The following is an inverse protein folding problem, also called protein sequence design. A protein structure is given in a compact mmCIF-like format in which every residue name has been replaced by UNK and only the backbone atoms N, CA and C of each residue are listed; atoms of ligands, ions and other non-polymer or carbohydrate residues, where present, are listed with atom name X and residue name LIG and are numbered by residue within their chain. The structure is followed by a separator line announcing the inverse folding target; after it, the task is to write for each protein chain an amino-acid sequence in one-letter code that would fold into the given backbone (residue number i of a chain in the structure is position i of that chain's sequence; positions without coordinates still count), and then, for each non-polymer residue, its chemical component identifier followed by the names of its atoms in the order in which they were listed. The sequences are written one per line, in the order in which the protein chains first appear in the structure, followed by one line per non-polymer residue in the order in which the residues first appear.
data_IF_355865460679
#
_entry.id   IF_355865460679
#
_cell.length_a   1.000
_cell.length_b   1.000
_cell.length_c   1.000
_cell.angle_alpha   90.00
_cell.angle_beta   90.00
_cell.angle_gamma   90.00
#
_symmetry.space_group_name_H-M   'P 1'
#
loop_
_entity.id
_entity.type
_entity.pdbx_description
1 polymer ?
#
# COMPACT_ATOMS: atom_id res chain seq x y z
N UNK A 1 6.54 -1.45 -54.76
CA UNK A 1 5.70 -2.27 -53.76
C UNK A 1 5.41 -1.86 -52.65
N UNK A 2 4.01 -1.77 -51.82
CA UNK A 2 4.35 -1.24 -50.14
C UNK A 2 4.00 -2.73 -49.90
N UNK A 3 4.45 -2.80 -48.51
CA UNK A 3 3.73 -3.77 -47.57
C UNK A 3 4.66 -4.74 -47.43
N UNK A 4 5.37 -4.80 -46.17
CA UNK A 4 4.36 -5.11 -44.79
C UNK A 4 5.76 -4.82 -43.27
N UNK A 5 5.59 -4.16 -42.70
CA UNK A 5 5.83 -4.08 -41.46
C UNK A 5 4.43 -4.27 -40.63
N UNK A 6 4.11 -5.41 -39.79
CA UNK A 6 3.14 -5.43 -39.60
C UNK A 6 3.69 -5.26 -38.13
N UNK A 7 3.25 -4.07 -37.28
CA UNK A 7 3.70 -3.81 -35.77
C UNK A 7 2.70 -4.82 -35.08
N UNK A 8 3.57 -5.86 -34.54
CA UNK A 8 3.27 -6.01 -33.20
C UNK A 8 2.90 -5.45 -31.76
N UNK A 9 2.76 -4.70 -31.87
CA UNK A 9 2.17 -3.92 -30.76
C UNK A 9 2.25 -5.00 -29.85
N UNK A 10 2.47 -5.62 -29.21
CA UNK A 10 2.70 -6.80 -28.12
C UNK A 10 1.67 -5.95 -26.91
N UNK A 11 0.20 -6.27 -26.84
CA UNK A 11 -0.61 -6.25 -26.06
C UNK A 11 0.05 -6.97 -24.78
N UNK A 12 0.92 -6.23 -24.24
CA UNK A 12 1.47 -6.94 -23.01
C UNK A 12 0.45 -5.92 -22.13
N UNK A 13 -0.34 -6.36 -21.82
CA UNK A 13 -1.60 -5.98 -20.68
C UNK A 13 -0.36 -6.53 -19.29
N UNK A 14 -0.34 -5.26 -18.89
CA UNK A 14 0.54 -5.52 -17.49
C UNK A 14 -0.34 -5.93 -16.23
N UNK A 15 -0.50 -7.73 -16.35
CA UNK A 15 -1.23 -8.00 -15.64
C UNK A 15 -0.17 -8.79 -14.61
N UNK A 16 0.93 -8.28 -14.37
CA UNK A 16 2.01 -8.93 -13.49
C UNK A 16 1.85 -8.86 -11.88
N UNK A 17 1.01 -8.93 -11.52
CA UNK A 17 0.23 -9.12 -10.21
C UNK A 17 -0.99 -9.52 -9.81
N UNK A 18 -2.15 -8.81 -10.34
CA UNK A 18 -3.30 -8.76 -10.73
C UNK A 18 -3.65 -10.06 -10.48
N UNK A 19 -2.97 -11.17 -11.51
CA UNK A 19 -3.37 -12.44 -11.48
C UNK A 19 -2.86 -13.21 -10.76
N UNK A 20 -1.70 -13.03 -9.65
CA UNK A 20 -1.33 -13.77 -8.55
C UNK A 20 -1.88 -13.94 -7.01
N UNK A 21 -2.78 -13.01 -6.57
CA UNK A 21 -3.74 -13.00 -6.14
C UNK A 21 -5.37 -13.32 -6.01
N UNK A 22 -5.63 -14.52 -5.69
CA UNK A 22 -6.63 -14.71 -5.76
C UNK A 22 -7.83 -13.72 -5.13
N UNK A 23 -8.10 -12.74 -6.07
CA UNK A 23 -9.05 -11.28 -5.47
C UNK A 23 -10.62 -12.11 -5.57
N UNK A 24 -11.33 -11.05 -4.89
CA UNK A 24 -12.59 -11.72 -4.29
C UNK A 24 -13.49 -10.67 -5.51
N UNK A 25 -12.70 -9.83 -5.88
CA UNK A 25 -13.57 -8.52 -6.81
C UNK A 25 -12.70 -8.62 -7.87
N UNK A 26 -12.59 -8.66 -9.19
CA UNK A 26 -11.11 -8.70 -10.16
C UNK A 26 -12.17 -7.22 -11.40
N UNK A 27 -12.84 -6.55 -11.03
CA UNK A 27 -12.35 -5.16 -11.23
C UNK A 27 -12.79 -5.34 -13.04
N UNK A 28 -14.27 -6.16 -13.29
CA UNK A 28 -14.82 -6.28 -14.46
C UNK A 28 -14.93 -5.35 -15.68
N UNK A 29 -15.12 -3.76 -15.25
CA UNK A 29 -14.88 -2.57 -15.99
C UNK A 29 -13.41 -1.93 -15.67
N UNK A 30 -12.86 -2.28 -16.73
CA UNK A 30 -11.34 -1.65 -16.35
C UNK A 30 -10.90 -1.50 -17.79
N UNK A 31 -9.77 -0.63 -17.75
CA UNK A 31 -8.79 -0.33 -19.09
C UNK A 31 -8.69 -1.24 -19.94
N UNK A 32 -9.15 -1.14 -20.99
CA UNK A 32 -8.98 -2.36 -22.35
C UNK A 32 -9.85 -3.04 -22.48
N UNK A 33 -11.16 -2.87 -21.48
CA UNK A 33 -12.68 -3.43 -21.76
C UNK A 33 -12.83 -2.72 -22.59
N UNK A 34 -14.32 -3.80 -23.47
CA UNK A 34 -15.38 -2.58 -24.55
C UNK A 34 -16.25 -1.66 -23.69
N UNK A 35 -16.36 -2.48 -22.34
CA UNK A 35 -17.41 -1.66 -21.34
C UNK A 35 -16.95 -0.55 -20.99
N UNK A 36 -15.71 -0.33 -20.34
CA UNK A 36 -14.66 0.61 -19.94
C UNK A 36 -14.44 1.82 -21.47
N UNK A 37 -14.33 1.91 -22.34
CA UNK A 37 -14.25 2.41 -23.60
C UNK A 37 -15.71 3.33 -23.37
N UNK A 38 -16.95 2.99 -23.07
CA UNK A 38 -18.60 3.15 -23.31
C UNK A 38 -18.44 4.40 -22.00
N UNK A 39 -17.79 4.35 -21.30
CA UNK A 39 -17.49 5.16 -19.82
C UNK A 39 -16.82 6.59 -20.31
N UNK A 40 -17.75 7.57 -19.77
CA UNK A 40 -17.98 9.09 -20.40
C UNK A 40 -17.51 9.97 -19.53
N UNK A 41 -16.87 9.72 -18.40
CA UNK A 41 -16.53 10.58 -17.47
C UNK A 41 -15.51 9.52 -16.34
N UNK A 42 -14.16 10.22 -16.02
CA UNK A 42 -13.84 9.89 -14.91
C UNK A 42 -14.02 9.27 -13.77
N UNK A 43 -15.32 10.18 -13.26
CA UNK A 43 -16.34 9.56 -12.12
C UNK A 43 -16.79 8.03 -12.76
N UNK A 44 -17.49 7.95 -13.84
CA UNK A 44 -17.92 6.70 -14.23
C UNK A 44 -16.79 5.75 -14.07
N UNK A 45 -15.87 5.82 -14.64
CA UNK A 45 -14.58 4.91 -14.49
C UNK A 45 -14.24 4.79 -13.09
N UNK A 46 -14.04 5.45 -11.85
CA UNK A 46 -13.83 5.45 -10.69
C UNK A 46 -14.91 4.52 -10.08
N UNK A 47 -16.14 4.88 -10.82
CA UNK A 47 -17.46 4.30 -9.89
C UNK A 47 -17.66 2.78 -10.37
N UNK A 48 -17.24 2.23 -11.97
CA UNK A 48 -16.98 1.34 -12.13
C UNK A 48 -16.23 0.10 -11.33
N UNK A 49 -15.44 0.56 -10.38
CA UNK A 49 -14.38 -0.34 -9.71
C UNK A 49 -15.34 -0.59 -8.69
N UNK A 50 -16.55 0.20 -7.94
CA UNK A 50 -17.07 -0.40 -6.95
C UNK A 50 -17.79 -1.68 -6.91
N UNK A 51 -17.86 -2.35 -5.41
CA UNK A 51 -18.12 -3.30 -5.17
C UNK A 51 -19.76 -3.89 -5.42
N UNK A 52 -20.74 -4.30 -6.10
CA UNK A 52 -21.94 -4.67 -5.64
C UNK A 52 -21.97 -4.73 -4.55
N UNK A 53 -23.52 -4.34 -3.72
CA UNK A 53 -23.87 -4.13 -2.11
C UNK A 53 -23.89 -5.92 -2.11
N UNK A 54 -24.80 -7.04 -2.59
CA UNK A 54 -24.60 -8.05 -2.40
C UNK A 54 -23.23 -9.04 -2.39
N UNK A 55 -22.42 -8.63 -3.23
CA UNK A 55 -21.25 -9.36 -2.99
C UNK A 55 -20.07 -8.45 -2.04
N UNK A 56 -20.13 -7.49 -2.15
CA UNK A 56 -19.18 -6.90 -0.86
C UNK A 56 -19.54 -7.54 0.64
N UNK A 57 -20.72 -7.64 1.05
CA UNK A 57 -21.35 -8.45 2.38
C UNK A 57 -20.99 -9.53 2.34
N UNK A 58 -20.39 -10.24 1.72
CA UNK A 58 -20.28 -11.98 1.37
C UNK A 58 -18.63 -11.80 1.13
N UNK A 59 -18.06 -11.26 0.78
CA UNK A 59 -16.64 -11.38 0.48
C UNK A 59 -15.82 -11.80 1.60
N UNK A 60 -15.21 -12.75 2.14
CA UNK A 60 -14.22 -12.43 3.10
C UNK A 60 -13.10 -11.33 3.92
N UNK A 61 -12.98 -11.32 4.49
CA UNK A 61 -12.03 -9.99 4.73
C UNK A 61 -10.42 -10.34 4.05
N UNK A 62 -10.16 -11.38 4.11
CA UNK A 62 -9.36 -12.20 3.19
C UNK A 62 -9.30 -11.88 1.65
N UNK A 63 -10.57 -11.94 1.12
CA UNK A 63 -10.36 -11.92 -0.18
C UNK A 63 -10.51 -10.08 -0.48
N UNK A 64 -11.20 -9.31 0.84
CA UNK A 64 -11.46 -8.14 0.68
C UNK A 64 -9.93 -7.15 0.57
N UNK A 65 -9.52 -7.57 1.45
CA UNK A 65 -8.25 -7.27 1.34
C UNK A 65 -7.14 -7.13 0.42
N UNK A 66 -7.32 -8.62 -0.38
CA UNK A 66 -6.46 -8.68 -1.80
C UNK A 66 -7.11 -7.75 -2.29
N UNK A 67 -8.36 -7.90 -2.47
CA UNK A 67 -9.13 -6.71 -3.52
C UNK A 67 -8.38 -5.27 -3.29
N UNK A 68 -8.71 -4.62 -1.95
CA UNK A 68 -8.19 -3.50 -2.01
C UNK A 68 -6.70 -3.14 -2.61
N UNK A 69 -6.00 -3.90 -2.32
CA UNK A 69 -4.45 -3.92 -2.57
C UNK A 69 -4.04 -4.10 -4.28
N UNK A 70 -5.59 -4.92 -4.65
CA UNK A 70 -5.24 -4.57 -6.03
C UNK A 70 -5.94 -3.50 -6.65
N UNK A 71 -6.09 -2.46 -5.98
CA UNK A 71 -6.92 -1.79 -6.29
C UNK A 71 -6.48 -0.64 -7.79
N UNK A 72 -6.89 -0.58 -8.72
CA UNK A 72 -6.36 0.28 -9.76
C UNK A 72 -5.76 1.59 -9.93
N UNK A 73 -6.44 2.24 -9.07
CA UNK A 73 -6.07 3.54 -8.59
C UNK A 73 -5.61 3.85 -7.80
N UNK A 74 -4.53 3.65 -7.05
CA UNK A 74 -3.75 3.57 -6.00
C UNK A 74 -2.80 4.66 -6.43
N UNK A 75 -2.13 4.67 -7.58
CA UNK A 75 -1.83 5.82 -7.91
C UNK A 75 -1.61 7.00 -7.76
N UNK A 76 -3.03 7.49 -7.58
CA UNK A 76 -3.28 8.93 -7.05
C UNK A 76 -3.30 9.11 -5.12
N UNK A 77 -2.41 7.92 -4.46
CA UNK A 77 -1.95 8.49 -3.19
C UNK A 77 -0.51 9.35 -3.95
N UNK A 78 -0.44 9.76 -4.86
CA UNK A 78 1.13 10.45 -5.07
C UNK A 78 0.06 11.80 -5.95
N UNK A 79 -1.29 12.04 -5.76
CA UNK A 79 -1.94 13.17 -6.43
C UNK A 79 -1.81 14.21 -5.42
N UNK A 80 -1.22 13.94 -4.10
CA UNK A 80 -1.66 15.14 -3.35
C UNK A 80 -0.16 15.37 -3.06
N UNK A 81 -0.13 16.86 -2.38
CA UNK A 81 1.54 17.24 -1.62
C UNK A 81 1.76 16.66 -0.18
N UNK A 82 0.97 15.62 0.47
CA UNK A 82 1.16 14.83 1.16
C UNK A 82 0.64 13.06 0.82
N UNK A 83 1.20 12.08 1.61
CA UNK A 83 0.78 11.01 1.73
C UNK A 83 -0.61 10.51 2.38
N UNK A 84 -0.80 11.14 3.16
CA UNK A 84 -2.25 10.67 4.39
C UNK A 84 -2.99 11.55 3.71
N UNK A 85 -3.04 12.74 3.03
CA UNK A 85 -3.72 13.01 2.27
C UNK A 85 -4.16 12.27 0.83
N UNK A 86 -3.59 11.87 0.42
CA UNK A 86 -3.93 11.11 -0.51
C UNK A 86 -4.00 9.73 -0.81
N UNK A 87 -3.97 9.00 0.58
CA UNK A 87 -4.48 7.98 0.98
C UNK A 87 -5.88 7.93 1.59
N UNK A 88 -6.47 9.41 2.02
CA UNK A 88 -7.62 9.78 2.38
C UNK A 88 -8.20 9.46 1.12
N UNK A 89 -7.95 10.53 0.09
CA UNK A 89 -8.59 10.35 -1.16
C UNK A 89 -8.75 8.84 -1.99
N UNK A 90 -8.04 8.00 -1.76
CA UNK A 90 -7.91 7.09 -2.52
C UNK A 90 -8.89 6.01 -1.64
N UNK A 91 -9.02 6.05 -0.28
CA UNK A 91 -9.95 5.38 0.47
C UNK A 91 -11.48 6.07 0.21
N UNK A 92 -11.34 7.59 0.05
CA UNK A 92 -12.62 7.90 -0.29
C UNK A 92 -13.50 7.19 -1.73
N UNK A 93 -12.05 7.13 -2.81
CA UNK A 93 -12.95 6.77 -4.23
C UNK A 93 -13.40 5.01 -4.69
N UNK A 94 -13.40 3.96 -3.28
CA UNK A 94 -13.90 3.32 -3.65
C UNK A 94 -14.21 2.19 -3.07
N UNK A 95 -15.84 1.69 -2.31
CA UNK A 95 -16.43 1.59 -0.81
C UNK A 95 -15.68 0.04 -0.81
N UNK A 96 -15.07 -0.37 -1.57
CA UNK A 96 -14.13 -1.71 -0.65
C UNK A 96 -13.34 -1.09 0.31
N UNK A 97 -12.54 -0.18 0.55
CA UNK A 97 -12.01 0.88 1.68
C UNK A 97 -12.63 0.81 2.89
N UNK A 98 -14.02 1.59 2.19
CA UNK A 98 -15.13 1.59 3.91
C UNK A 98 -14.99 0.23 4.07
N UNK A 99 -15.73 -0.91 3.78
CA UNK A 99 -16.10 -2.01 3.78
C UNK A 99 -14.65 -2.45 4.98
N UNK A 100 -13.82 -2.77 4.37
CA UNK A 100 -12.36 -3.40 4.96
C UNK A 100 -12.40 -2.32 6.15
N UNK A 101 -12.23 -1.25 6.69
CA UNK A 101 -12.24 -0.12 7.43
C UNK A 101 -13.00 -0.55 8.50
N UNK A 102 -14.17 -1.00 8.59
CA UNK A 102 -15.37 -1.73 9.45
C UNK A 102 -15.05 -2.63 10.09
N UNK A 103 -14.54 -3.85 9.12
CA UNK A 103 -13.77 -5.28 9.70
C UNK A 103 -12.85 -5.15 10.94
N UNK A 104 -13.50 -6.17 11.61
CA UNK A 104 -12.66 -6.62 13.06
C UNK A 104 -11.56 -7.16 12.81
N UNK A 105 -11.80 -7.46 11.82
CA UNK A 105 -10.60 -8.20 11.40
C UNK A 105 -9.33 -7.98 10.36
N UNK A 106 -9.51 -6.58 9.71
CA UNK A 106 -9.12 -6.19 8.68
C UNK A 106 -7.65 -6.32 9.25
N UNK A 107 -7.14 -5.74 10.34
CA UNK A 107 -5.72 -5.83 10.65
C UNK A 107 -4.90 -7.19 10.39
N UNK A 108 -5.49 -8.11 10.87
CA UNK A 108 -4.79 -9.38 11.23
C UNK A 108 -4.85 -9.94 9.52
N UNK A 109 -5.75 -9.26 8.34
CA UNK A 109 -5.59 -9.83 7.51
C UNK A 109 -5.05 -8.88 6.67
N UNK A 110 -4.32 -7.89 6.93
CA UNK A 110 -3.61 -7.16 6.34
C UNK A 110 -2.12 -7.43 6.97
N UNK A 111 -1.95 -8.12 8.22
CA UNK A 111 -0.55 -8.47 8.85
C UNK A 111 0.20 -9.78 7.92
N UNK A 112 -1.30 -10.79 7.61
CA UNK A 112 -0.64 -12.03 7.03
C UNK A 112 -0.09 -12.04 5.61
N UNK A 113 -0.73 -10.72 4.88
CA UNK A 113 -0.07 -10.29 3.72
C UNK A 113 1.33 -9.80 3.58
N UNK A 114 1.81 -8.43 4.58
CA UNK A 114 2.70 -7.84 4.64
C UNK A 114 3.76 -8.69 5.29
N UNK A 115 3.28 -9.67 6.35
CA UNK A 115 4.61 -10.73 6.39
C UNK A 115 5.42 -11.56 5.02
N UNK A 116 4.60 -11.70 4.10
CA UNK A 116 4.78 -13.39 3.14
C UNK A 116 5.27 -11.92 1.95
N UNK A 117 5.57 -10.75 2.32
CA UNK A 117 5.82 -9.82 1.38
C UNK A 117 7.50 -9.84 1.48
N UNK A 118 8.49 -9.69 0.39
CA UNK A 118 9.81 -9.88 0.76
C UNK A 118 10.80 -8.88 -0.24
N UNK A 119 11.27 -7.50 0.41
CA UNK A 119 11.74 -6.33 -0.82
C UNK A 119 13.36 -6.89 -1.37
N UNK A 120 13.75 -7.97 -1.14
CA UNK A 120 14.79 -9.27 -1.70
C UNK A 120 14.88 -9.57 -2.65
N UNK A 121 13.15 -10.11 -3.05
CA UNK A 121 12.99 -10.70 -4.37
C UNK A 121 13.14 -9.77 -5.32
N UNK A 122 13.28 -8.40 -5.50
CA UNK A 122 13.27 -7.66 -6.56
C UNK A 122 14.19 -8.32 -7.22
N UNK A 123 14.58 -8.50 -8.54
CA UNK A 123 15.69 -9.28 -8.70
C UNK A 123 16.06 -7.87 -9.83
N UNK A 124 17.57 -7.85 -9.54
CA UNK A 124 18.11 -6.76 -10.55
C UNK A 124 17.79 -6.78 -12.17
N UNK A 125 17.63 -8.27 -13.06
CA UNK A 125 17.24 -8.28 -14.36
C UNK A 125 15.60 -7.54 -14.69
N UNK A 126 14.50 -7.13 -13.79
CA UNK A 126 13.64 -6.47 -13.55
C UNK A 126 13.68 -5.50 -14.39
N UNK A 127 12.71 -4.85 -15.52
CA UNK A 127 12.56 -3.69 -16.11
C UNK A 127 11.96 -2.76 -14.49
N UNK A 128 12.55 -1.36 -14.89
CA UNK A 128 12.46 -0.44 -13.59
C UNK A 128 10.67 -0.42 -13.59
N UNK A 129 10.16 -0.96 -14.64
CA UNK A 129 8.51 -0.99 -14.43
C UNK A 129 8.11 -1.55 -13.43
N UNK A 130 8.91 -2.85 -13.41
CA UNK A 130 8.40 -4.53 -12.58
C UNK A 130 8.74 -3.68 -11.05
N UNK A 131 10.13 -3.30 -11.10
CA UNK A 131 10.84 -2.83 -9.53
C UNK A 131 9.83 -2.27 -8.67
N UNK A 132 9.50 -0.71 -10.14
CA UNK A 132 8.32 0.23 -9.46
C UNK A 132 7.18 0.06 -8.86
N UNK A 133 6.64 -1.22 -9.49
CA UNK A 133 5.31 -2.16 -9.44
C UNK A 133 5.08 -2.52 -8.02
N UNK A 134 6.14 -3.35 -7.60
CA UNK A 134 6.41 -4.28 -6.52
C UNK A 134 6.68 -3.47 -5.24
N UNK A 135 7.74 -2.49 -5.54
CA UNK A 135 8.34 -1.50 -4.49
C UNK A 135 6.95 -0.86 -3.91
N UNK A 136 6.11 -0.17 -4.98
CA UNK A 136 5.35 0.48 -4.81
C UNK A 136 3.62 -0.44 -3.88
N UNK A 137 3.87 -1.45 -3.92
CA UNK A 137 3.14 -2.65 -3.09
C UNK A 137 3.30 -2.22 -1.61
N UNK A 138 4.42 -2.56 -1.03
CA UNK A 138 4.83 -2.01 0.10
C UNK A 138 4.40 -0.77 0.90
N UNK A 139 4.04 0.17 -0.57
CA UNK A 139 3.88 1.92 0.06
C UNK A 139 2.29 1.48 0.22
N UNK A 140 1.23 0.77 -0.78
CA UNK A 140 0.25 0.44 -0.25
C UNK A 140 -0.25 -0.37 0.74
N UNK A 141 0.06 -1.16 1.32
CA UNK A 141 0.03 -2.11 2.52
C UNK A 141 0.95 -1.30 3.44
N UNK A 142 1.74 -0.60 3.72
CA UNK A 142 2.41 0.23 4.86
C UNK A 142 1.24 1.37 5.12
N UNK A 143 1.47 1.62 4.14
CA UNK A 143 0.07 2.96 4.38
C UNK A 143 -1.43 3.04 5.04
N UNK A 144 -1.84 1.74 4.66
CA UNK A 144 -3.08 1.23 4.89
C UNK A 144 -3.15 0.63 6.41
N UNK A 145 -1.48 -0.39 6.98
CA UNK A 145 -1.45 -0.64 8.46
C UNK A 145 -1.30 0.46 9.17
N UNK A 146 -0.96 1.33 8.32
CA UNK A 146 -0.56 2.83 9.44
C UNK A 146 -1.87 3.48 10.07
N UNK A 147 -2.98 3.43 8.89
CA UNK A 147 -4.24 3.92 9.01
C UNK A 147 -4.67 3.69 10.61
N UNK A 148 -5.20 4.87 11.29
CA UNK A 148 -5.31 4.99 12.70
C UNK A 148 -6.76 3.59 12.96
N UNK A 149 -7.72 3.61 12.15
CA UNK A 149 -8.51 2.47 12.23
C UNK A 149 -7.88 0.80 12.29
N UNK A 150 -7.06 0.79 11.70
CA UNK A 150 -6.28 -0.91 11.81
C UNK A 150 -4.90 -0.52 12.65
N UNK A 151 -4.48 0.81 12.60
CA UNK A 151 -3.40 0.41 14.48
C UNK A 151 -4.24 0.22 15.53
N UNK A 152 -5.53 0.63 15.89
CA UNK A 152 -6.10 0.41 16.79
C UNK A 152 -6.87 -1.27 17.24
N UNK A 153 -7.01 -1.58 16.14
CA UNK A 153 -7.30 -3.00 16.16
C UNK A 153 -6.28 -3.86 16.47
N UNK A 154 -5.09 -3.53 16.65
CA UNK A 154 -3.45 -4.52 17.09
C UNK A 154 -3.84 -4.74 18.25
N UNK A 155 -3.13 -5.96 18.36
CA UNK A 155 -2.90 -6.59 20.11
C UNK A 155 -1.35 -6.06 20.17
N UNK A 156 -1.23 -6.63 21.55
CA UNK A 156 0.61 -6.72 21.34
C UNK A 156 1.26 -7.41 20.90
N UNK A 157 0.77 -8.77 20.22
CA UNK A 157 1.15 -9.79 19.82
C UNK A 157 1.15 -9.55 18.18
N UNK A 158 0.54 -8.14 17.39
CA UNK A 158 -0.17 -7.91 16.24
C UNK A 158 1.50 -6.97 15.91
N UNK A 159 1.21 -6.27 16.92
CA UNK A 159 2.26 -5.37 17.27
C UNK A 159 3.74 -5.67 17.49
N UNK A 160 3.82 -6.77 17.79
CA UNK A 160 5.39 -6.99 18.00
C UNK A 160 5.69 -7.90 16.36
N UNK A 161 4.91 -8.73 16.06
CA UNK A 161 4.68 -9.35 14.52
C UNK A 161 5.20 -7.74 13.16
N UNK A 162 4.21 -7.11 13.27
CA UNK A 162 4.76 -6.02 12.45
C UNK A 162 5.59 -4.87 12.55
N UNK A 163 5.81 -4.86 13.78
CA UNK A 163 7.02 -3.74 14.27
C UNK A 163 8.44 -4.59 13.85
N UNK A 164 8.36 -6.25 14.14
CA UNK A 164 9.63 -6.57 13.41
C UNK A 164 9.52 -6.84 12.14
N UNK A 165 8.54 -7.18 11.38
CA UNK A 165 8.56 -7.26 9.93
C UNK A 165 9.11 -6.01 9.19
N UNK A 166 8.27 -4.64 10.04
CA UNK A 166 8.34 -3.05 9.45
C UNK A 166 10.12 -3.10 9.53
N UNK A 167 10.73 -3.25 10.97
CA UNK A 167 12.24 -3.09 10.86
C UNK A 167 13.33 -3.81 9.88
N UNK A 168 12.58 -5.11 9.86
CA UNK A 168 13.44 -6.00 8.91
C UNK A 168 13.74 -5.29 7.40
N UNK A 169 12.31 -5.16 7.16
CA UNK A 169 11.64 -4.79 5.76
C UNK A 169 12.48 -3.34 5.37
N UNK A 170 12.49 -2.64 6.55
CA UNK A 170 13.44 -1.26 6.72
C UNK A 170 14.99 -1.60 6.33
N UNK A 171 15.51 -2.39 7.19
CA UNK A 171 16.80 -2.55 6.72
C UNK A 171 17.25 -2.95 5.56
N UNK A 172 16.24 -4.23 4.99
CA UNK A 172 16.19 -4.41 3.47
C UNK A 172 16.05 -3.64 2.49
N UNK A 173 15.33 -2.93 2.42
CA UNK A 173 15.13 -1.86 1.39
C UNK A 173 16.38 -1.01 1.77
N UNK A 174 17.32 -0.45 2.82
CA UNK A 174 18.19 0.19 3.23
C UNK A 174 19.48 -0.22 2.22
N UNK A 175 19.59 -1.60 1.93
CA UNK A 175 20.57 -2.06 1.73
C UNK A 175 20.24 -2.12 -0.18
N UNK A 176 19.03 -2.08 -0.88
CA UNK A 176 19.07 -2.03 -2.23
C UNK A 176 19.74 -0.61 -2.79
N UNK A 177 20.79 -0.49 -2.91
CA UNK A 177 21.33 0.82 -3.31
C UNK A 177 21.03 1.31 -4.53
N UNK A 178 20.71 0.17 -5.57
CA UNK A 178 19.49 0.82 -6.80
C UNK A 178 17.95 1.76 -6.63
N UNK A 179 17.76 1.54 -5.41
CA UNK A 179 16.20 1.46 -5.01
C UNK A 179 15.85 2.68 -3.98
N UNK A 180 16.97 2.33 -2.96
CA UNK A 180 16.90 2.84 -1.59
C UNK A 180 16.81 4.58 -1.37
N UNK A 181 15.61 5.18 -0.96
CA UNK A 181 15.12 6.48 -1.38
C UNK A 181 14.51 6.50 0.00
N UNK A 182 14.44 7.88 -0.06
CA UNK A 182 13.83 8.45 1.42
C UNK A 182 12.14 7.93 0.70
N UNK A 183 11.71 7.89 -0.44
CA UNK A 183 10.51 7.35 -0.65
C UNK A 183 10.16 6.28 -0.06
N UNK A 184 10.96 5.28 -0.84
CA UNK A 184 10.28 4.01 -0.69
C UNK A 184 10.79 3.73 1.55
N UNK A 185 11.58 4.17 1.90
CA UNK A 185 11.50 3.98 2.96
C UNK A 185 10.66 4.60 4.23
N UNK A 186 9.64 5.98 3.40
CA UNK A 186 8.83 6.43 5.09
C UNK A 186 7.93 6.01 5.21
N UNK A 187 7.49 5.21 4.38
CA UNK A 187 6.09 4.34 4.23
C UNK A 187 6.02 3.69 5.33
N UNK A 188 7.20 2.63 5.69
CA UNK A 188 7.60 1.82 6.29
C UNK A 188 7.85 2.27 7.87
N UNK A 189 8.65 3.77 7.63
CA UNK A 189 8.67 4.32 9.31
C UNK A 189 7.60 5.09 9.49
N UNK A 190 6.86 5.51 8.92
CA UNK A 190 5.24 6.10 9.17
C UNK A 190 4.78 4.73 9.93
N UNK A 191 4.60 3.80 9.34
CA UNK A 191 4.08 2.34 10.16
C UNK A 191 4.61 2.31 11.14
N UNK A 192 5.98 1.81 11.60
CA UNK A 192 6.73 2.26 12.61
C UNK A 192 5.95 3.22 13.68
N UNK A 193 6.33 4.14 13.59
CA UNK A 193 5.26 6.10 14.15
C UNK A 193 4.26 5.86 14.29
N UNK A 194 3.55 5.21 13.49
CA UNK A 194 1.95 5.06 13.55
C UNK A 194 1.30 3.69 15.28
N UNK A 195 2.41 2.84 15.29
CA UNK A 195 1.91 1.37 16.18
C UNK A 195 2.83 2.37 17.17
N UNK A 196 3.83 3.09 17.01
CA UNK A 196 4.64 3.72 18.63
C UNK A 196 3.61 4.87 19.07
N UNK A 197 3.18 5.11 18.34
CA UNK A 197 2.24 6.49 18.88
C UNK A 197 0.48 5.93 18.96
N UNK A 198 0.30 4.14 19.04
CA UNK A 198 -0.66 4.02 19.64
C UNK A 198 -0.54 4.28 21.33
N UNK A 199 0.48 4.33 21.90
CA UNK A 199 0.72 4.61 23.35
C UNK A 199 0.63 6.19 23.60
N UNK A 200 0.70 7.09 22.62
CA UNK A 200 0.38 8.02 23.42
C UNK A 200 1.73 9.54 23.20
N UNK A 201 2.28 8.96 23.76
CA UNK A 201 4.03 9.56 24.22
C UNK A 201 5.30 9.95 23.27
N UNK A 202 5.38 9.19 22.11
CA UNK A 202 6.44 9.83 21.34
C UNK A 202 6.83 11.45 20.64
N UNK A 203 5.74 11.52 19.87
CA UNK A 203 5.33 12.58 18.95
C UNK A 203 5.11 13.79 19.66
N UNK A 204 4.43 13.86 21.08
CA UNK A 204 4.20 15.33 21.77
C UNK A 204 5.81 16.22 22.62
N UNK A 205 6.52 15.27 22.18
CA UNK A 205 7.90 15.71 22.39
C UNK A 205 8.26 16.45 21.77
N UNK A 206 8.85 16.20 19.89
CA UNK A 206 9.15 16.05 18.61
C UNK A 206 8.27 16.79 17.82
N UNK A 207 8.47 18.03 16.88
CA UNK A 207 7.57 18.83 16.08
C UNK A 207 8.42 18.08 14.41
N UNK A 208 9.54 16.78 14.33
CA UNK A 208 9.54 16.98 13.27
C UNK A 208 9.28 15.44 13.21
N UNK A 209 9.25 14.42 13.98
CA UNK A 209 8.09 13.51 13.95
C UNK A 209 6.52 14.26 14.18
N UNK A 210 6.27 14.95 14.38
CA UNK A 210 4.76 15.54 14.15
C UNK A 210 4.71 16.01 12.88
N UNK A 211 5.16 16.39 12.22
CA UNK A 211 5.61 16.72 10.60
C UNK A 211 5.27 15.99 9.60
N UNK A 212 6.39 14.74 10.06
CA UNK A 212 6.09 13.69 9.61
C UNK A 212 5.01 12.51 9.60
N UNK A 213 4.40 12.47 10.98
CA UNK A 213 3.83 11.73 10.84
C UNK A 213 2.24 12.44 10.31
N UNK A 214 2.33 13.70 9.80
CA UNK A 214 1.28 14.18 9.38
C UNK A 214 1.48 13.58 7.68
N UNK A 215 2.45 13.44 7.25
CA UNK A 215 2.31 13.76 5.84
C UNK A 215 3.37 12.35 5.34
N UNK A 216 4.01 11.71 6.21
CA UNK A 216 4.97 10.45 5.91
C UNK A 216 5.74 10.65 4.84
N UNK A 217 6.31 12.04 5.27
CA UNK A 217 7.23 12.45 4.25
C UNK A 217 8.81 13.35 4.78
N UNK A 218 9.82 12.85 4.30
CA UNK A 218 10.83 14.20 5.14
C UNK A 218 12.11 13.80 3.86
N UNK A 219 12.72 14.79 4.18
CA UNK A 219 14.10 14.81 3.60
C UNK A 219 15.27 14.77 4.39
N UNK A 220 14.80 13.99 5.82
CA UNK A 220 16.04 13.91 6.43
C UNK A 220 16.09 12.62 6.80
N UNK A 221 16.87 11.60 6.48
CA UNK A 221 16.87 10.58 7.12
C UNK A 221 16.97 10.02 8.36
N UNK A 222 17.58 11.08 9.40
CA UNK A 222 17.80 10.45 10.71
C UNK A 222 16.44 10.56 11.25
N UNK A 223 15.43 10.94 10.72
CA UNK A 223 13.86 11.44 11.64
C UNK A 223 13.25 9.88 10.92
N UNK A 224 13.87 9.06 10.03
CA UNK A 224 13.49 7.81 9.69
C UNK A 224 14.16 6.92 10.69
N UNK A 225 15.47 7.13 10.49
CA UNK A 225 16.34 6.53 11.52
C UNK A 225 16.01 6.34 12.95
N UNK A 226 15.76 7.16 13.71
CA UNK A 226 15.35 7.48 14.80
C UNK A 226 13.74 7.10 15.02
N UNK A 227 12.91 7.14 14.27
CA UNK A 227 11.82 6.19 14.39
C UNK A 227 11.91 4.09 14.40
N UNK A 228 13.05 3.96 13.85
CA UNK A 228 13.05 2.36 13.81
C UNK A 228 14.12 2.05 14.88
N UNK A 229 15.15 3.03 15.28
CA UNK A 229 15.68 2.99 16.83
C UNK A 229 14.56 2.48 18.10
N UNK A 230 13.53 3.63 18.49
CA UNK A 230 12.44 3.72 19.21
C UNK A 230 11.66 1.98 18.75
N UNK A 231 11.55 2.03 17.62
CA UNK A 231 11.06 0.72 17.48
C UNK A 231 11.48 -0.19 18.01
N UNK A 232 12.72 -0.35 17.78
CA UNK A 232 13.31 -1.85 18.49
C UNK A 232 13.98 -2.01 19.67
N UNK A 233 13.64 -0.09 20.48
CA UNK A 233 12.91 -0.59 21.73
C UNK A 233 12.09 -0.95 22.12
N UNK A 234 10.82 -0.68 21.56
CA UNK A 234 9.85 -1.27 21.90
C UNK A 234 9.72 -2.68 21.84
N UNK A 235 10.21 -3.27 20.73
CA UNK A 235 10.12 -4.84 20.82
C UNK A 235 10.37 -5.73 22.22
N UNK A 236 11.72 -4.61 22.61
CA UNK A 236 12.94 -5.36 23.74
C UNK A 236 11.89 -5.25 25.09
N UNK A 237 10.74 -4.69 25.25
CA UNK A 237 9.91 -4.49 25.88
C UNK A 237 8.85 -5.68 25.84
#
# INVERSE_FOLDING_TARGET
MKRYIVFVMLLFSLDSLAQQLDVGWDYPIKPGTNEWKNLKSYEEQLNSYNIPSEIIKKISTEELVKTCLAYPEWRMINAYSDRQAGLANVIGLFNGFHELLVRHDAAKELIKVYVKMDPLVIDRNWTSLQKGTYSFQFTCIEMLLSHGVIVRQLDETDIRVLLNEAISKYKSKKQMEDMCSLWYLSPTAGLCLSILEKDGLLIKSNSDLQLFQQTFMTEDIEILERIIEESEKRIKL
#
